data_IF_350010679120
#
_entry.id   IF_350010679120
#
_cell.length_a   1.000
_cell.length_b   1.000
_cell.length_c   1.000
_cell.angle_alpha   90.00
_cell.angle_beta   90.00
_cell.angle_gamma   90.00
#
_symmetry.space_group_name_H-M   'P 1'
#
loop_
_entity.id
_entity.type
_entity.pdbx_description
1 polymer ?
#
# COMPACT_ATOMS: atom_id res chain seq x y z
N UNK A 1 26.14 4.57 19.30
CA UNK A 1 26.44 4.68 17.81
C UNK A 1 27.33 3.36 17.31
N UNK A 2 27.64 2.73 18.60
CA UNK A 2 28.71 1.12 17.62
C UNK A 2 26.98 0.14 16.66
N UNK A 3 26.30 0.33 17.74
CA UNK A 3 25.31 -0.87 16.96
C UNK A 3 24.82 -0.30 15.54
N UNK A 4 24.31 1.02 15.51
CA UNK A 4 24.13 1.73 14.15
C UNK A 4 25.46 1.89 12.90
N UNK A 5 26.58 2.10 13.44
CA UNK A 5 27.91 1.98 12.65
C UNK A 5 28.24 0.03 12.45
N UNK A 6 27.76 -0.69 13.11
CA UNK A 6 27.79 -2.60 12.82
C UNK A 6 26.48 -2.94 12.25
N UNK A 7 25.46 -2.60 11.85
CA UNK A 7 24.28 -2.36 11.37
C UNK A 7 24.55 -1.95 9.85
N UNK A 8 25.27 -1.04 9.88
CA UNK A 8 25.32 -0.34 8.75
C UNK A 8 26.37 -1.32 8.16
N UNK A 9 27.68 -1.41 8.67
CA UNK A 9 28.29 -2.31 8.38
C UNK A 9 27.85 -3.66 8.04
N UNK A 10 27.64 -4.82 8.12
CA UNK A 10 26.99 -5.44 8.28
C UNK A 10 26.12 -6.18 7.05
N UNK A 11 25.24 -4.46 6.79
CA UNK A 11 24.44 -5.03 5.40
C UNK A 11 25.14 -4.15 3.93
N UNK A 12 26.58 -4.21 4.56
CA UNK A 12 27.63 -3.52 3.45
C UNK A 12 28.59 -4.61 2.87
N UNK A 13 28.44 -5.92 3.43
CA UNK A 13 29.21 -6.82 3.55
C UNK A 13 28.87 -7.95 1.79
N UNK A 14 27.84 -7.44 1.56
CA UNK A 14 26.90 -7.47 0.05
C UNK A 14 27.89 -7.83 -0.77
N UNK A 15 28.42 -8.69 -1.26
CA UNK A 15 30.01 -8.02 -2.39
C UNK A 15 29.14 -9.05 -3.68
N UNK A 16 28.71 -7.82 -4.17
CA UNK A 16 28.38 -7.90 -5.71
C UNK A 16 29.11 -7.04 -6.30
N UNK A 17 29.87 -6.95 -8.15
CA UNK A 17 30.03 -5.02 -8.43
C UNK A 17 29.05 -4.55 -8.19
N UNK A 18 28.99 -3.72 -7.35
CA UNK A 18 27.99 -2.22 -7.29
C UNK A 18 28.11 -1.85 -8.77
N UNK A 19 26.97 -1.01 -9.42
CA UNK A 19 26.69 -0.10 -9.82
C UNK A 19 27.45 1.21 -9.32
N UNK A 20 28.27 2.22 -9.99
CA UNK A 20 28.41 3.57 -9.24
C UNK A 20 26.89 3.98 -9.00
N UNK A 21 27.14 4.26 -7.72
CA UNK A 21 25.97 5.75 -7.41
C UNK A 21 25.53 6.64 -9.08
N UNK A 22 26.95 6.88 -9.68
CA UNK A 22 26.42 7.47 -10.80
C UNK A 22 25.76 6.53 -11.77
N UNK A 23 26.15 4.95 -12.25
CA UNK A 23 24.97 4.68 -12.89
C UNK A 23 23.35 3.85 -12.12
N UNK A 24 23.19 4.07 -10.62
CA UNK A 24 22.23 3.99 -10.74
C UNK A 24 21.29 5.47 -10.44
N UNK A 25 21.97 6.25 -10.17
CA UNK A 25 21.11 7.77 -10.71
C UNK A 25 21.24 8.15 -12.04
N UNK A 26 21.54 7.96 -13.19
CA UNK A 26 21.36 7.93 -14.24
C UNK A 26 20.59 6.89 -14.91
N UNK A 27 20.24 5.78 -14.44
CA UNK A 27 19.11 4.84 -15.01
C UNK A 27 18.37 5.38 -14.57
N UNK A 28 17.92 5.32 -12.75
CA UNK A 28 16.45 5.58 -12.17
C UNK A 28 16.24 7.18 -13.07
N UNK A 29 17.16 8.28 -12.90
CA UNK A 29 16.82 9.61 -13.65
C UNK A 29 16.09 9.64 -14.72
N UNK A 30 16.88 8.78 -15.75
CA UNK A 30 16.30 9.01 -17.26
C UNK A 30 15.21 8.18 -17.76
N UNK A 31 14.66 7.12 -16.76
CA UNK A 31 13.48 6.08 -16.95
C UNK A 31 12.19 6.33 -15.82
N UNK A 32 13.06 6.32 -14.61
CA UNK A 32 11.56 6.63 -13.39
C UNK A 32 10.92 7.89 -13.49
N UNK A 33 11.66 8.68 -13.17
CA UNK A 33 10.85 10.38 -13.04
C UNK A 33 10.21 10.84 -14.08
N UNK A 34 10.46 10.18 -15.45
CA UNK A 34 9.50 11.07 -16.49
C UNK A 34 8.67 10.06 -16.43
N UNK A 35 8.23 8.79 -15.96
CA UNK A 35 7.24 7.99 -16.20
C UNK A 35 6.51 7.87 -14.67
N UNK A 36 7.12 8.37 -13.58
CA UNK A 36 6.09 9.12 -12.60
C UNK A 36 5.37 10.07 -12.80
N UNK A 37 6.38 11.28 -13.17
CA UNK A 37 5.79 12.79 -13.79
C UNK A 37 4.47 12.22 -14.78
N UNK A 38 4.61 11.71 -15.65
CA UNK A 38 3.43 10.81 -16.84
C UNK A 38 2.62 10.15 -15.98
N UNK A 39 2.68 9.59 -14.99
CA UNK A 39 1.56 8.28 -13.77
C UNK A 39 0.83 9.60 -12.99
N UNK A 40 1.66 10.51 -12.23
CA UNK A 40 1.14 11.95 -11.22
C UNK A 40 0.16 12.65 -12.08
N UNK A 41 0.38 13.36 -13.52
CA UNK A 41 -0.36 13.61 -14.76
C UNK A 41 -1.66 12.64 -15.08
N UNK A 42 -1.43 11.65 -14.98
CA UNK A 42 -3.18 10.81 -14.94
C UNK A 42 -3.47 10.65 -13.49
N UNK A 43 -2.91 10.70 -12.56
CA UNK A 43 -3.71 10.24 -11.41
C UNK A 43 -4.69 11.49 -11.03
N UNK A 44 -3.36 12.81 -11.14
CA UNK A 44 -4.06 13.92 -11.00
C UNK A 44 -5.30 14.25 -11.60
N UNK A 45 -5.35 13.90 -13.17
CA UNK A 45 -6.54 14.51 -13.49
C UNK A 45 -7.80 13.22 -13.23
N UNK A 46 -7.48 11.91 -12.69
CA UNK A 46 -8.54 11.43 -12.51
C UNK A 46 -9.36 11.48 -11.48
N UNK A 47 -7.88 12.25 -10.03
CA UNK A 47 -8.32 12.70 -9.00
C UNK A 47 -9.15 14.19 -9.28
N UNK A 48 -9.19 14.97 -10.35
CA UNK A 48 -9.61 16.16 -10.64
C UNK A 48 -11.35 15.96 -12.12
N UNK A 49 -11.62 14.73 -12.17
CA UNK A 49 -12.62 14.86 -13.43
C UNK A 49 -14.21 14.63 -12.17
N UNK A 50 -14.96 14.92 -13.16
CA UNK A 50 -16.27 15.19 -12.22
C UNK A 50 -16.02 15.87 -11.18
N UNK A 51 -16.66 15.96 -9.80
CA UNK A 51 -17.30 16.83 -8.90
C UNK A 51 -15.77 17.03 -8.67
N UNK A 52 -14.46 17.05 -8.75
CA UNK A 52 -13.54 17.54 -8.71
C UNK A 52 -12.46 16.90 -7.52
N UNK A 53 -11.20 16.86 -7.04
CA UNK A 53 -10.15 16.54 -5.84
C UNK A 53 -11.07 16.68 -4.78
N UNK A 54 -11.92 17.45 -4.17
CA UNK A 54 -12.75 17.46 -2.91
C UNK A 54 -13.52 16.13 -2.86
N UNK A 55 -14.18 16.14 -3.62
CA UNK A 55 -15.63 15.31 -3.68
C UNK A 55 -14.89 13.84 -3.19
N UNK A 56 -15.69 12.88 -2.21
CA UNK A 56 -15.38 11.63 -2.33
C UNK A 56 -15.52 10.71 -3.60
N UNK A 57 -16.62 11.10 -4.19
CA UNK A 57 -16.52 10.24 -5.79
C UNK A 57 -15.12 9.90 -6.06
N UNK A 58 -14.45 11.15 -6.34
CA UNK A 58 -13.39 11.60 -6.87
C UNK A 58 -11.95 10.79 -6.05
N UNK A 59 -12.16 11.01 -5.09
CA UNK A 59 -11.12 9.68 -4.27
C UNK A 59 -11.49 8.61 -4.31
N UNK A 60 -12.82 8.07 -4.27
CA UNK A 60 -13.31 6.36 -4.85
C UNK A 60 -12.62 6.54 -5.86
N UNK A 61 -12.67 7.19 -6.92
CA UNK A 61 -12.77 6.65 -8.46
C UNK A 61 -10.72 6.56 -8.49
N UNK A 62 -10.37 7.66 -7.96
CA UNK A 62 -8.59 7.18 -7.72
C UNK A 62 -7.83 5.99 -7.34
N UNK A 63 -8.64 5.55 -6.08
CA UNK A 63 -8.70 4.50 -5.38
C UNK A 63 -8.95 2.95 -6.24
N UNK A 64 -9.74 3.63 -6.69
CA UNK A 64 -10.51 2.26 -7.53
C UNK A 64 -9.61 1.72 -8.74
N UNK A 65 -9.19 2.67 -9.66
CA UNK A 65 -8.51 2.83 -10.72
C UNK A 65 -7.10 2.29 -10.33
N UNK A 66 -6.31 2.73 -9.13
CA UNK A 66 -4.87 2.18 -8.81
C UNK A 66 -5.50 0.89 -8.51
N UNK A 67 -6.13 0.43 -7.40
CA UNK A 67 -6.26 -0.89 -7.05
C UNK A 67 -6.95 -2.12 -8.24
N UNK A 68 -7.08 -1.75 -9.93
CA UNK A 68 -6.90 -2.58 -10.82
C UNK A 68 -5.58 -2.32 -10.94
N UNK A 69 -5.42 -1.22 -11.96
CA UNK A 69 -4.10 -0.74 -12.55
C UNK A 69 -2.69 -1.09 -12.39
N UNK A 70 -2.36 -0.77 -10.87
CA UNK A 70 -1.20 -1.12 -9.91
C UNK A 70 -1.28 -2.66 -9.73
N UNK A 71 -1.92 -3.55 -9.18
CA UNK A 71 -2.08 -5.17 -9.65
C UNK A 71 -1.84 -5.88 -10.92
N UNK A 72 -2.15 -4.53 -11.60
CA UNK A 72 -2.25 -5.75 -13.38
C UNK A 72 -1.02 -5.59 -13.59
N UNK A 73 -0.28 -4.20 -13.27
CA UNK A 73 1.18 -4.08 -13.76
C UNK A 73 2.29 -4.61 -13.10
N UNK A 74 1.76 -4.78 -11.74
CA UNK A 74 2.87 -5.48 -10.75
C UNK A 74 2.45 -7.37 -11.26
N UNK A 75 1.48 -7.90 -12.03
CA UNK A 75 1.51 -9.13 -11.98
C UNK A 75 2.09 -9.02 -14.06
N UNK A 76 2.10 -7.93 -14.46
CA UNK A 76 2.99 -8.09 -15.68
C UNK A 76 4.42 -8.15 -15.53
N UNK A 77 4.88 -7.67 -14.50
CA UNK A 77 6.10 -7.22 -14.15
C UNK A 77 6.29 -9.00 -13.51
N UNK A 78 5.76 -9.41 -12.68
CA UNK A 78 5.93 -10.09 -12.56
C UNK A 78 5.32 -11.33 -13.01
N UNK A 79 5.95 -10.94 -14.28
CA UNK A 79 5.81 -12.00 -15.60
C UNK A 79 6.73 -11.82 -16.54
N UNK A 80 8.03 -10.96 -16.52
CA UNK A 80 8.85 -10.87 -17.46
C UNK A 80 7.93 -9.68 -18.47
N UNK A 81 6.54 -9.39 -18.30
CA UNK A 81 6.16 -8.61 -19.42
C UNK A 81 6.10 -7.21 -19.19
N UNK A 82 6.62 -6.82 -17.91
CA UNK A 82 6.19 -5.22 -17.31
C UNK A 82 7.95 -4.64 -16.83
N UNK A 83 7.95 -3.44 -17.34
CA UNK A 83 8.65 -3.17 -16.55
C UNK A 83 8.98 -2.52 -15.26
N UNK A 84 10.13 -2.45 -14.50
CA UNK A 84 10.29 -2.25 -12.90
C UNK A 84 10.18 -1.21 -12.87
N UNK A 85 11.00 0.35 -13.31
CA UNK A 85 10.51 1.39 -13.52
C UNK A 85 9.22 1.81 -13.86
N UNK A 86 8.41 1.14 -14.52
CA UNK A 86 7.17 1.53 -15.13
C UNK A 86 6.06 1.14 -13.86
N UNK A 87 6.16 -0.08 -13.10
CA UNK A 87 5.80 -0.48 -12.04
C UNK A 87 5.60 0.28 -10.77
N UNK A 88 6.85 0.62 -10.21
CA UNK A 88 7.34 1.51 -9.29
C UNK A 88 6.81 3.02 -9.64
N UNK A 89 6.71 3.25 -10.71
CA UNK A 89 6.06 4.63 -11.06
C UNK A 89 4.98 4.95 -10.88
N UNK A 90 4.12 3.78 -11.25
CA UNK A 90 2.58 3.67 -11.45
C UNK A 90 1.98 4.07 -9.67
N UNK A 91 2.92 3.15 -9.33
CA UNK A 91 2.26 3.19 -7.41
C UNK A 91 2.44 4.03 -6.93
N UNK A 92 3.87 4.58 -6.39
CA UNK A 92 4.72 5.66 -5.99
C UNK A 92 3.78 6.78 -6.43
N UNK A 93 3.71 7.20 -7.58
CA UNK A 93 3.17 8.42 -8.16
C UNK A 93 1.29 8.27 -7.66
N UNK A 94 0.71 7.33 -7.74
CA UNK A 94 -0.36 7.29 -7.37
C UNK A 94 -0.41 8.01 -5.28
N UNK A 95 -0.04 6.86 -4.20
CA UNK A 95 0.64 7.25 -3.58
C UNK A 95 1.18 8.68 -3.08
N UNK A 96 1.65 9.49 -3.46
CA UNK A 96 2.15 10.57 -3.45
C UNK A 96 1.19 11.70 -3.92
N UNK A 97 0.16 11.62 -4.84
CA UNK A 97 -0.94 12.29 -5.32
C UNK A 97 -1.81 12.27 -4.45
N UNK A 98 -2.56 11.11 -3.90
CA UNK A 98 -3.30 10.76 -2.66
C UNK A 98 -2.57 11.75 -1.22
N UNK A 99 -1.77 11.29 -1.05
CA UNK A 99 -0.89 12.46 -0.03
C UNK A 99 -0.67 13.77 -0.18
N UNK A 100 -0.70 13.92 -0.99
CA UNK A 100 -1.11 15.47 -1.46
C UNK A 100 -2.29 16.40 -1.46
N UNK A 101 -3.35 15.32 -2.15
CA UNK A 101 -4.38 15.56 -1.92
C UNK A 101 -5.14 15.86 -0.34
N UNK A 102 -4.44 14.73 0.47
CA UNK A 102 -5.22 14.52 1.76
C UNK A 102 -4.63 15.79 2.29
N UNK A 103 -3.66 16.48 1.97
CA UNK A 103 -2.79 17.24 2.98
C UNK A 103 -3.39 18.78 2.55
N UNK A 104 -3.81 18.77 1.26
CA UNK A 104 -4.65 19.73 0.84
C UNK A 104 -5.87 20.12 0.79
N UNK A 105 -6.69 18.89 1.28
CA UNK A 105 -7.81 18.98 1.98
C UNK A 105 -8.04 18.86 3.58
N UNK A 106 -7.44 17.95 3.85
CA UNK A 106 -7.45 18.16 5.37
C UNK A 106 -6.68 19.76 6.09
N UNK A 107 -5.78 20.17 5.68
CA UNK A 107 -4.58 21.36 5.99
C UNK A 107 -5.28 22.76 5.90
N UNK A 108 -5.00 22.61 4.28
CA UNK A 108 -5.15 23.73 3.84
C UNK A 108 -6.94 24.16 2.86
N UNK A 109 -7.74 23.36 3.16
CA UNK A 109 -9.16 23.36 2.90
C UNK A 109 -10.12 23.27 3.34
N UNK A 110 -9.94 22.60 4.24
CA UNK A 110 -10.75 21.74 5.46
C UNK A 110 -12.25 21.34 4.85
N UNK A 111 -11.58 20.28 3.75
CA UNK A 111 -12.89 19.61 3.42
C UNK A 111 -13.35 18.74 4.89
N UNK A 112 -14.48 18.28 5.21
CA UNK A 112 -14.59 17.24 5.81
C UNK A 112 -14.29 16.20 4.95
N UNK A 113 -13.30 15.43 5.50
CA UNK A 113 -12.95 13.56 5.38
C UNK A 113 -14.21 12.96 5.46
N UNK A 114 -14.56 11.61 4.19
CA UNK A 114 -15.12 11.09 4.23
C UNK A 114 -15.38 9.86 5.41
N UNK A 115 -14.08 9.74 6.16
CA UNK A 115 -13.73 8.80 7.05
C UNK A 115 -13.94 9.40 8.47
N UNK A 116 -14.04 8.65 9.33
CA UNK A 116 -13.54 9.07 10.68
C UNK A 116 -12.17 9.25 11.00
N UNK A 117 -11.76 10.20 12.02
CA UNK A 117 -10.25 10.70 12.22
C UNK A 117 -9.36 9.82 12.56
N UNK A 118 -9.93 8.57 13.05
CA UNK A 118 -9.11 7.95 13.34
C UNK A 118 -8.44 7.02 12.30
N UNK A 119 -9.51 6.62 11.37
CA UNK A 119 -9.16 6.34 10.53
C UNK A 119 -8.32 7.02 9.41
N UNK A 120 -8.36 7.98 9.13
CA UNK A 120 -7.86 8.74 8.51
C UNK A 120 -6.31 9.10 8.60
N UNK A 121 -6.11 9.20 9.91
CA UNK A 121 -4.91 8.69 10.59
C UNK A 121 -3.88 7.60 9.98
N UNK A 122 -4.65 6.40 9.98
CA UNK A 122 -3.96 4.97 9.85
C UNK A 122 -3.96 5.18 8.03
N UNK A 123 -4.55 5.97 7.17
CA UNK A 123 -4.73 5.84 6.03
C UNK A 123 -3.25 6.65 5.88
N UNK A 124 -2.99 7.68 6.55
CA UNK A 124 -1.71 8.82 6.73
C UNK A 124 -0.76 8.17 6.94
N UNK A 125 -0.58 7.11 7.62
CA UNK A 125 0.88 6.05 7.89
C UNK A 125 0.39 5.30 7.43
N UNK A 126 -0.61 4.43 6.71
CA UNK A 126 -0.68 3.50 5.61
C UNK A 126 0.59 4.31 3.93
N UNK A 127 -0.35 5.25 3.59
CA UNK A 127 0.70 5.92 2.65
C UNK A 127 2.39 6.64 2.96
N UNK A 128 2.32 7.10 3.91
CA UNK A 128 3.73 7.03 4.04
C UNK A 128 4.69 6.01 4.08
N UNK A 129 3.85 5.05 5.21
CA UNK A 129 5.12 3.62 4.96
C UNK A 129 5.54 3.40 3.51
N UNK A 130 4.23 3.15 2.36
CA UNK A 130 4.10 2.94 0.97
C UNK A 130 5.23 3.51 0.35
N UNK A 131 4.83 4.88 0.11
CA UNK A 131 5.86 6.07 -0.49
C UNK A 131 7.45 5.46 0.04
N UNK A 132 7.82 5.69 1.59
CA UNK A 132 8.93 5.31 2.31
C UNK A 132 9.22 3.95 1.88
N UNK A 133 8.84 2.82 2.12
CA UNK A 133 9.07 1.62 1.64
C UNK A 133 9.34 1.54 -0.04
N UNK A 134 8.68 1.99 -0.53
CA UNK A 134 8.80 1.85 -2.89
C UNK A 134 10.17 2.52 -3.34
N UNK A 135 10.45 3.61 -2.26
CA UNK A 135 11.72 4.77 -2.40
C UNK A 135 12.63 4.19 -1.99
N UNK A 136 12.96 3.15 -1.00
CA UNK A 136 13.63 2.36 -0.69
C UNK A 136 14.48 1.26 -1.14
N UNK A 137 13.06 0.64 -1.48
CA UNK A 137 12.90 -0.58 -2.62
C UNK A 137 13.53 -0.02 -4.14
N UNK A 138 12.95 1.06 -4.22
CA UNK A 138 13.67 1.57 -5.64
C UNK A 138 15.02 2.04 -6.01
N UNK A 139 16.03 2.25 -4.44
CA UNK A 139 17.25 3.04 -4.69
C UNK A 139 18.23 1.45 -3.89
N UNK A 140 18.00 0.53 -3.07
CA UNK A 140 17.99 -0.46 -2.52
C UNK A 140 18.03 -1.67 -3.42
N UNK A 141 17.59 -1.53 -4.42
CA UNK A 141 17.60 -3.02 -4.95
C UNK A 141 18.16 -3.87 -5.08
N UNK A 142 19.48 -3.65 -5.30
CA UNK A 142 20.94 -4.83 -5.62
C UNK A 142 21.19 -5.05 -4.45
N UNK A 143 20.86 -4.71 -3.39
CA UNK A 143 21.35 -5.06 -1.68
C UNK A 143 20.14 -5.45 -1.16
N UNK A 144 19.08 -5.98 -1.84
CA UNK A 144 18.00 -6.06 -0.93
C UNK A 144 17.71 -7.62 -0.74
N UNK A 145 17.84 -8.52 -1.59
CA UNK A 145 17.35 -10.03 -1.61
C UNK A 145 17.92 -10.60 -2.60
N UNK A 146 18.45 -11.87 -1.97
CA UNK A 146 18.92 -13.29 -3.17
C UNK A 146 18.35 -13.74 -3.56
N UNK A 147 17.88 -14.32 -4.54
CA UNK A 147 16.75 -14.69 -5.78
C UNK A 147 16.99 -16.24 -5.07
N UNK A 148 18.44 -16.70 -5.13
CA UNK A 148 18.92 -18.17 -5.14
C UNK A 148 17.97 -18.38 -3.61
N UNK A 149 17.86 -17.79 -2.72
CA UNK A 149 17.11 -17.85 -1.61
C UNK A 149 15.63 -17.95 -1.37
N UNK A 150 15.13 -17.81 -2.17
CA UNK A 150 13.70 -16.90 -2.50
C UNK A 150 12.86 -17.96 -3.16
N UNK A 151 13.66 -19.32 -3.77
CA UNK A 151 12.62 -20.41 -4.38
C UNK A 151 12.58 -20.30 -5.62
N UNK A 152 12.67 -21.65 -6.17
CA UNK A 152 11.84 -21.99 -7.55
C UNK A 152 10.91 -21.03 -8.06
N UNK A 153 9.88 -20.49 -7.58
CA UNK A 153 8.71 -20.15 -7.58
C UNK A 153 8.45 -18.44 -8.04
N UNK A 154 9.84 -17.94 -7.62
CA UNK A 154 10.13 -16.52 -7.46
C UNK A 154 11.19 -16.28 -8.56
N UNK A 155 12.20 -17.23 -8.67
CA UNK A 155 13.28 -16.49 -9.27
C UNK A 155 13.21 -16.63 -10.82
N UNK A 156 12.06 -16.20 -11.37
CA UNK A 156 11.70 -16.30 -12.61
C UNK A 156 11.72 -14.61 -12.94
N UNK A 157 11.52 -13.85 -11.90
CA UNK A 157 11.38 -12.60 -11.28
C UNK A 157 12.85 -11.77 -12.03
N UNK A 158 13.71 -12.55 -11.35
CA UNK A 158 15.27 -12.34 -11.49
C UNK A 158 16.05 -12.99 -12.62
N UNK A 159 16.00 -11.68 -13.82
CA UNK A 159 17.11 -11.73 -14.45
C UNK A 159 18.09 -11.54 -12.94
N UNK A 160 19.34 -12.40 -13.77
CA UNK A 160 20.53 -13.07 -12.72
C UNK A 160 21.50 -12.18 -11.52
N UNK A 161 19.95 -10.98 -10.96
CA UNK A 161 20.90 -10.56 -9.75
C UNK A 161 19.83 -9.62 -8.73
N UNK A 162 18.74 -9.42 -9.11
CA UNK A 162 17.91 -9.13 -8.02
C UNK A 162 16.20 -9.00 -8.11
N UNK A 163 15.93 -9.49 -6.74
CA UNK A 163 14.41 -9.27 -6.74
C UNK A 163 13.67 -8.06 -5.68
N UNK A 164 12.49 -7.43 -6.22
CA UNK A 164 11.94 -6.59 -5.62
C UNK A 164 10.83 -6.80 -4.80
N UNK A 165 11.21 -6.58 -2.91
CA UNK A 165 10.01 -6.81 -2.20
C UNK A 165 8.83 -5.95 -2.47
N UNK A 166 8.87 -4.91 -3.02
CA UNK A 166 8.09 -4.11 -3.25
C UNK A 166 6.86 -4.51 -4.33
N UNK A 167 7.15 -5.04 -5.19
CA UNK A 167 6.05 -5.67 -6.35
C UNK A 167 5.25 -6.24 -6.12
N UNK A 168 5.40 -7.50 -5.05
CA UNK A 168 4.59 -8.30 -4.60
C UNK A 168 3.29 -7.56 -3.51
N UNK A 169 4.00 -6.35 -2.95
CA UNK A 169 3.85 -5.95 -2.10
C UNK A 169 1.99 -4.99 -3.21
N UNK A 170 2.37 -4.39 -4.17
CA UNK A 170 1.88 -3.54 -4.87
C UNK A 170 0.25 -4.43 -5.46
N UNK A 171 0.26 -6.00 -5.21
CA UNK A 171 -0.48 -6.98 -5.53
C UNK A 171 -2.17 -6.77 -5.01
N UNK A 172 -1.56 -6.47 -3.48
CA UNK A 172 -1.95 -6.36 -2.44
C UNK A 172 -3.39 -4.98 -2.44
N UNK A 173 -3.14 -4.51 -3.56
CA UNK A 173 -4.22 -2.96 -3.70
C UNK A 173 -5.22 -4.19 -5.09
N UNK A 174 -5.38 -5.04 -5.00
CA UNK A 174 -6.62 -5.68 -5.65
C UNK A 174 -7.87 -5.82 -5.42
N UNK A 175 -7.53 -5.66 -3.67
CA UNK A 175 -8.39 -5.86 -3.05
C UNK A 175 -9.35 -4.61 -2.71
N UNK A 176 -8.53 -3.39 -3.03
CA UNK A 176 -9.12 -2.13 -3.16
C UNK A 176 -10.30 -1.70 -3.87
N UNK A 177 -10.76 -2.15 -4.94
CA UNK A 177 -12.40 -1.94 -5.62
C UNK A 177 -12.89 -2.21 -5.14
N UNK A 178 -12.82 -3.76 -4.27
CA UNK A 178 -14.37 -4.10 -3.72
C UNK A 178 -13.98 -3.47 -2.34
N UNK A 179 -13.62 -3.38 -2.08
CA UNK A 179 -13.07 -1.85 -0.49
C UNK A 179 -14.46 -0.88 -1.09
N UNK A 180 -13.68 -0.03 -2.03
CA UNK A 180 -14.73 0.75 -2.74
C UNK A 180 -16.14 1.11 -2.98
N UNK A 181 -16.23 -0.17 -3.95
CA UNK A 181 -17.52 -1.02 -4.08
C UNK A 181 -18.42 -1.00 -2.76
N UNK A 182 -18.07 -1.28 -1.73
CA UNK A 182 -18.76 -2.10 -0.64
C UNK A 182 -18.89 -0.43 0.18
N UNK A 183 -18.07 0.89 0.04
CA UNK A 183 -17.90 1.97 0.53
C UNK A 183 -19.45 2.73 0.29
N UNK A 184 -19.32 2.22 -1.04
CA UNK A 184 -20.32 3.42 -2.01
C UNK A 184 -21.75 2.44 -2.18
N UNK A 185 -21.66 1.14 -1.88
CA UNK A 185 -22.53 0.57 -1.94
C UNK A 185 -22.82 -0.54 -1.17
N UNK A 186 -22.96 -0.11 0.07
CA UNK A 186 -23.50 -0.52 1.36
C UNK A 186 -24.59 -1.42 1.62
N UNK A 187 -25.49 -1.27 1.14
CA UNK A 187 -27.02 -2.55 0.84
C UNK A 187 -26.62 -3.43 0.32
N UNK A 188 -24.99 -3.35 -0.86
CA UNK A 188 -25.44 -4.81 -1.56
C UNK A 188 -24.68 -5.82 -0.48
N UNK A 189 -25.28 -6.95 -0.29
CA UNK A 189 -24.85 -8.21 0.94
C UNK A 189 -23.68 -9.12 -0.03
N UNK A 190 -23.15 -8.80 -1.58
CA UNK A 190 -22.18 -9.88 -1.46
C UNK A 190 -20.85 -8.87 -1.40
N UNK A 191 -20.73 -7.93 -2.08
CA UNK A 191 -19.34 -7.06 -1.98
C UNK A 191 -18.91 -7.22 -1.21
N UNK A 192 -19.36 -6.57 0.38
CA UNK A 192 -18.92 -6.77 1.40
C UNK A 192 -17.98 -8.11 1.87
N UNK A 193 -18.88 -9.47 1.70
CA UNK A 193 -17.87 -10.33 1.89
C UNK A 193 -16.85 -10.89 0.57
N UNK A 194 -16.77 -10.25 -0.61
CA UNK A 194 -16.23 -10.45 -1.82
C UNK A 194 -15.05 -10.05 -1.49
N UNK A 195 -15.45 -8.77 -0.57
CA UNK A 195 -13.64 -7.87 -0.45
C UNK A 195 -13.04 -8.51 1.02
N UNK A 196 -14.08 -8.88 1.51
CA UNK A 196 -13.45 -9.58 2.80
C UNK A 196 -12.65 -10.88 2.32
N UNK A 197 -13.17 -11.98 1.34
CA UNK A 197 -12.53 -12.56 1.15
C UNK A 197 -11.26 -12.86 -0.15
N UNK A 198 -11.88 -11.96 -0.86
CA UNK A 198 -9.89 -11.20 -1.58
C UNK A 198 -8.91 -10.61 -0.58
N UNK A 199 -9.56 -9.64 0.83
CA UNK A 199 -8.46 -9.18 1.38
C UNK A 199 -7.62 -10.22 2.09
N UNK A 200 -8.59 -11.23 2.61
CA UNK A 200 -7.49 -12.09 3.42
C UNK A 200 -6.82 -13.01 2.21
N UNK A 201 -7.49 -13.80 1.24
CA UNK A 201 -6.51 -13.90 -0.35
C UNK A 201 -5.52 -13.57 -0.37
N UNK A 202 -5.42 -12.28 0.18
CA UNK A 202 -4.10 -11.71 -1.24
C UNK A 202 -3.15 -11.46 0.43
N UNK A 203 -3.52 -10.27 0.74
CA UNK A 203 -2.95 -9.55 2.12
C UNK A 203 -2.81 -10.96 2.97
N UNK A 204 -3.69 -11.59 3.58
CA UNK A 204 -2.94 -12.42 4.73
C UNK A 204 -2.17 -13.72 4.10
N UNK A 205 -2.77 -14.65 3.24
CA UNK A 205 -2.59 -15.98 2.70
C UNK A 205 -1.38 -15.89 1.86
N UNK A 206 -1.40 -15.38 0.63
CA UNK A 206 -0.47 -14.80 -0.35
C UNK A 206 0.64 -13.99 0.63
N UNK A 207 0.24 -12.62 0.80
CA UNK A 207 1.41 -11.32 1.03
C UNK A 207 2.09 -11.98 2.67
N UNK A 208 1.24 -12.61 3.70
CA UNK A 208 2.09 -12.42 5.19
C UNK A 208 1.83 -13.80 5.23
N UNK A 209 1.60 -14.47 5.03
CA UNK A 209 2.03 -16.49 5.34
C UNK A 209 3.20 -16.88 4.30
N UNK A 210 2.61 -16.59 2.60
CA UNK A 210 3.64 -17.13 1.72
C UNK A 210 4.79 -15.90 1.76
N UNK A 211 4.40 -14.80 1.45
CA UNK A 211 5.64 -14.01 1.01
C UNK A 211 6.42 -13.54 2.24
N UNK A 212 6.09 -13.32 3.09
CA UNK A 212 6.40 -12.50 4.10
C UNK A 212 7.65 -13.11 5.13
N UNK A 213 7.63 -14.76 4.87
CA UNK A 213 8.45 -15.77 5.53
C UNK A 213 9.81 -15.85 4.53
N UNK A 214 9.66 -15.93 3.03
CA UNK A 214 10.53 -15.81 2.02
C UNK A 214 11.30 -14.25 1.77
N UNK A 215 10.30 -13.44 1.97
CA UNK A 215 11.08 -12.22 2.57
C UNK A 215 12.20 -11.90 4.11
N UNK A 216 11.86 -12.37 4.69
CA UNK A 216 12.23 -12.94 6.29
C UNK A 216 13.76 -13.65 5.85
N UNK A 217 13.89 -14.79 4.98
CA UNK A 217 15.41 -15.57 4.50
C UNK A 217 15.80 -15.48 3.91
N UNK A 218 15.35 -14.67 2.68
CA UNK A 218 16.09 -14.37 1.46
C UNK A 218 16.85 -12.71 1.47
N UNK A 219 16.40 -12.30 1.94
CA UNK A 219 16.32 -10.81 2.21
C UNK A 219 17.25 -10.33 3.08
N UNK A 220 17.71 -9.10 2.98
CA UNK A 220 18.89 -8.64 4.39
C UNK A 220 17.70 -7.83 5.21
N UNK A 221 17.68 -8.47 6.59
CA UNK A 221 16.71 -8.18 7.28
C UNK A 221 16.90 -6.30 7.60
N UNK A 222 17.80 -6.37 7.87
CA UNK A 222 17.86 -4.66 8.20
C UNK A 222 17.88 -3.51 7.35
N UNK A 223 18.04 -3.74 6.03
CA UNK A 223 17.96 -3.11 5.14
C UNK A 223 16.64 -3.09 4.58
N UNK A 224 15.51 -4.47 4.63
CA UNK A 224 14.55 -4.38 4.02
C UNK A 224 13.61 -5.21 4.52
N UNK A 225 13.83 -6.08 5.49
CA UNK A 225 12.39 -6.71 6.31
C UNK A 225 12.12 -5.44 7.37
N UNK A 226 12.81 -5.02 8.18
CA UNK A 226 12.66 -4.32 9.41
C UNK A 226 12.06 -2.97 8.76
N UNK A 227 12.71 -2.12 7.96
CA UNK A 227 11.91 -0.64 7.87
C UNK A 227 11.40 -0.80 6.71
N UNK A 228 10.97 -1.49 5.75
CA UNK A 228 10.42 -1.49 4.47
C UNK A 228 9.46 -2.37 4.21
N UNK A 229 9.28 -3.96 4.79
CA UNK A 229 8.52 -4.96 4.46
C UNK A 229 7.58 -5.25 5.67
N UNK A 230 8.20 -5.13 6.64
CA UNK A 230 7.32 -5.62 8.56
C UNK A 230 6.65 -4.62 8.58
N UNK A 231 6.52 -3.33 8.63
CA UNK A 231 5.78 -1.89 8.55
C UNK A 231 4.06 -2.78 7.75
N UNK A 232 4.78 -2.53 6.09
CA UNK A 232 3.58 -2.76 5.90
C UNK A 232 2.61 -3.88 6.08
N UNK A 233 3.54 -5.13 6.59
CA UNK A 233 2.99 -6.59 6.93
C UNK A 233 2.10 -6.29 8.49
N UNK A 234 2.44 -5.23 8.91
CA UNK A 234 1.93 -5.22 10.49
C UNK A 234 0.77 -4.70 10.17
N UNK A 235 0.65 -3.34 9.23
CA UNK A 235 -0.34 -2.77 9.15
C UNK A 235 -1.33 -3.36 8.56
N UNK A 236 -1.19 -4.68 7.82
CA UNK A 236 -2.07 -5.49 6.82
C UNK A 236 -3.43 -6.13 7.80
N UNK A 237 -2.18 -6.62 8.97
CA UNK A 237 -2.53 -7.74 10.05
C UNK A 237 -3.67 -6.79 11.18
N UNK A 238 -3.24 -5.43 11.12
CA UNK A 238 -4.53 -4.62 12.05
C UNK A 238 -5.62 -3.84 11.04
N UNK A 239 -5.57 -4.37 9.91
CA UNK A 239 -6.94 -3.81 8.79
C UNK A 239 -7.77 -5.49 8.78
N UNK A 240 -7.05 -6.53 8.77
CA UNK A 240 -7.82 -8.01 8.98
C UNK A 240 -8.21 -7.77 10.34
N UNK A 241 -7.99 -7.34 11.57
CA UNK A 241 -8.30 -7.54 12.76
C UNK A 241 -9.67 -6.34 13.28
N UNK A 242 -9.66 -4.98 12.27
CA UNK A 242 -11.11 -4.53 12.11
C UNK A 242 -12.17 -5.70 10.92
N UNK A 243 -11.48 -5.79 9.93
CA UNK A 243 -12.49 -6.55 9.03
C UNK A 243 -12.85 -7.66 10.23
N UNK A 244 -12.14 -8.70 10.60
CA UNK A 244 -13.09 -9.46 11.20
C UNK A 244 -14.19 -9.10 12.64
N UNK A 245 -13.22 -8.16 13.21
CA UNK A 245 -13.92 -6.97 14.52
C UNK A 245 -15.49 -7.13 13.62
N UNK A 246 -15.60 -6.30 12.42
CA UNK A 246 -16.93 -5.82 12.11
C UNK A 246 -17.75 -7.05 11.53
N UNK A 247 -17.65 -7.84 11.05
CA UNK A 247 -17.94 -9.06 10.43
C UNK A 247 -18.86 -10.00 11.61
N UNK A 248 -18.05 -10.08 12.91
CA UNK A 248 -18.28 -10.84 14.09
C UNK A 248 -19.71 -9.54 14.87
N UNK A 249 -19.16 -8.30 14.78
CA UNK A 249 -20.24 -7.70 15.24
C UNK A 249 -19.65 -7.50 16.24
N UNK A 250 -18.48 -7.66 16.81
CA UNK A 250 -17.55 -7.17 18.41
C UNK A 250 -18.08 -5.81 18.35
N UNK A 251 -17.77 -5.14 17.77
CA UNK A 251 -18.44 -3.31 18.37
C UNK A 251 -19.44 -2.74 18.30
N UNK A 252 -20.30 -3.49 17.70
CA UNK A 252 -21.93 -3.21 17.89
C UNK A 252 -22.52 -3.16 19.15
N UNK A 253 -21.79 -4.09 20.22
CA UNK A 253 -22.60 -3.98 21.65
C UNK A 253 -22.72 -3.05 22.64
N UNK A 254 -21.96 -2.03 22.40
CA UNK A 254 -22.37 -0.83 23.38
C UNK A 254 -23.10 0.16 22.90
N UNK A 255 -23.82 0.54 21.74
CA UNK A 255 -24.52 1.49 21.51
C UNK A 255 -26.16 1.75 21.19
N UNK A 256 -26.62 0.20 21.75
CA UNK A 256 -27.85 -0.16 21.87
C UNK A 256 -28.84 0.60 23.18
N UNK A 257 -27.77 0.37 24.28
CA UNK A 257 -28.51 0.21 25.19
C UNK A 257 -28.44 1.68 26.38
N UNK A 258 -28.08 2.63 25.46
CA UNK A 258 -28.26 4.51 25.49
C UNK A 258 -28.53 5.12 24.67
N UNK A 259 -29.82 4.78 23.22
CA UNK A 259 -30.35 5.34 22.74
C UNK A 259 -31.98 4.57 23.15
N UNK A 260 -32.44 3.76 23.47
CA UNK A 260 -33.07 3.22 24.07
C UNK A 260 -33.84 4.08 25.57
N UNK A 261 -32.72 4.52 26.32
CA UNK A 261 -33.03 4.81 27.56
C UNK A 261 -33.01 6.59 27.48
N UNK A 262 -32.35 7.12 26.08
CA UNK A 262 -32.80 8.63 26.18
C UNK A 262 -34.42 9.07 25.51
N UNK A 263 -34.77 8.13 24.68
CA UNK A 263 -35.94 8.57 23.84
C UNK A 263 -37.28 8.00 24.87
N UNK A 264 -37.12 7.46 26.21
CA UNK A 264 -37.93 7.49 27.13
C UNK A 264 -38.17 8.61 28.12
N UNK A 265 -36.93 9.89 27.84
CA UNK A 265 -36.83 10.76 29.06
C UNK A 265 -38.17 11.96 28.66
N UNK A 266 -39.60 11.68 29.71
CA UNK A 266 -39.86 12.91 29.31
C UNK A 266 -39.55 14.30 28.76
N UNK A 267 -40.08 14.53 27.74
CA UNK A 267 -39.69 16.13 26.85
C UNK A 267 -40.69 17.01 28.07
N UNK A 268 -39.33 17.89 28.46
CA UNK A 268 -40.48 18.71 29.25
C UNK A 268 -41.08 19.58 28.15
N UNK A 269 -42.24 20.26 28.61
CA UNK A 269 -43.39 21.10 27.76
C UNK A 269 -42.62 22.55 28.64
N UNK A 270 -42.40 23.47 27.95
CA UNK A 270 -41.79 24.73 28.04
C UNK A 270 -42.65 25.20 27.48
#
# INVERSE_FOLDING_TARGET
>A
MDLLANMVSSAWSFQGPRPSFEELEWGVGRTFWPLCLAWMSLWGTLLNMGEGARAKSSIYRLHFWHGIVGPVIAVLHVLGKGSFHLTMACTLAYFFVDVLNMIANDVFLGTKGYQKPSNRLIEYIHHAIVVFSGMGCLYLRESACRVEELGPGLAWEAGPRSFNPFVPLIVNEASTPLLILYREHRTNSIIGPAFAVVFFLIRIVLNSVYFAPLLFNGCNREVIWWPQAFPFFAIQWVFFYQIIAAVLGLGKKGKGAKSEAADRAPKKIN
#
